data_IF_062374305871
#
_entry.id   IF_062374305871
#
_cell.length_a   1.000
_cell.length_b   1.000
_cell.length_c   1.000
_cell.angle_alpha   90.00
_cell.angle_beta   90.00
_cell.angle_gamma   90.00
#
_symmetry.space_group_name_H-M   'P 1'
#
loop_
_entity.id
_entity.type
_entity.pdbx_description
1 polymer ?
#
# COMPACT_ATOMS: atom_id res chain seq x y z
N UNK A 1 29.13 26.11 -0.93
CA UNK A 1 28.46 26.21 0.60
C UNK A 1 26.99 26.50 0.52
N UNK A 2 26.67 25.19 0.53
CA UNK A 2 25.42 25.25 0.83
C UNK A 2 25.39 23.40 2.30
N UNK A 3 25.05 24.27 3.50
CA UNK A 3 24.61 23.95 4.57
C UNK A 3 23.16 22.75 4.37
N UNK A 4 23.58 21.48 4.59
CA UNK A 4 22.64 20.56 5.07
C UNK A 4 22.58 20.34 6.60
N UNK A 5 21.55 21.14 7.34
CA UNK A 5 21.30 21.10 8.41
C UNK A 5 20.69 20.04 8.95
N UNK A 6 21.45 18.73 9.58
CA UNK A 6 20.88 17.57 9.76
C UNK A 6 20.24 17.36 10.62
N UNK A 7 18.80 17.29 10.59
CA UNK A 7 17.96 17.04 12.14
C UNK A 7 17.84 16.40 12.33
N UNK A 8 18.42 15.89 13.96
CA UNK A 8 18.82 15.30 14.59
C UNK A 8 17.50 14.51 15.64
N UNK A 9 16.98 13.62 15.45
CA UNK A 9 15.46 12.87 15.79
C UNK A 9 16.08 12.43 17.17
N UNK A 10 15.43 13.04 18.06
CA UNK A 10 15.55 12.91 19.59
C UNK A 10 13.72 12.29 19.82
N UNK A 11 13.44 11.57 20.20
CA UNK A 11 12.51 10.76 20.34
C UNK A 11 11.74 11.76 21.87
N UNK A 12 10.37 11.57 22.07
CA UNK A 12 10.46 12.08 23.18
C UNK A 12 9.96 11.42 24.35
N UNK A 13 10.73 11.38 25.51
CA UNK A 13 10.61 10.84 26.86
C UNK A 13 9.03 11.40 27.02
N UNK A 14 7.97 10.68 27.13
CA UNK A 14 6.58 11.20 27.77
C UNK A 14 6.56 10.26 29.23
N UNK A 15 6.39 11.28 30.09
CA UNK A 15 5.96 10.94 31.44
C UNK A 15 4.79 11.69 30.91
N UNK A 16 3.70 10.32 30.98
CA UNK A 16 1.87 10.42 30.74
C UNK A 16 1.46 10.57 32.23
N UNK A 17 1.70 11.54 32.86
CA UNK A 17 0.58 11.78 34.07
C UNK A 17 1.06 13.44 34.99
N UNK A 18 0.37 14.70 34.37
CA UNK A 18 0.25 15.65 35.33
C UNK A 18 -0.34 16.99 34.32
N UNK A 19 -1.04 17.84 34.52
CA UNK A 19 -2.48 18.78 34.54
C UNK A 19 -2.78 18.51 33.14
N UNK A 20 -3.85 18.09 33.05
CA UNK A 20 -5.05 18.54 32.08
C UNK A 20 -5.48 20.07 32.62
N UNK A 21 -6.05 21.05 32.28
CA UNK A 21 -6.82 22.08 32.40
C UNK A 21 -8.06 21.95 32.56
N UNK A 22 -8.67 22.87 33.75
CA UNK A 22 -10.23 22.55 34.32
C UNK A 22 -11.12 22.90 32.69
N UNK A 23 -10.97 23.51 31.59
CA UNK A 23 -11.43 24.41 30.38
C UNK A 23 -11.81 22.87 29.92
N UNK A 24 -11.12 21.29 29.61
CA UNK A 24 -11.32 20.92 28.66
C UNK A 24 -12.64 19.73 29.44
N UNK A 25 -12.83 19.84 30.52
CA UNK A 25 -13.90 19.08 31.24
C UNK A 25 -15.25 19.57 31.31
N UNK A 26 -15.41 20.91 30.55
CA UNK A 26 -17.35 21.32 30.30
C UNK A 26 -17.77 21.03 29.21
N UNK A 27 -16.77 20.64 28.29
CA UNK A 27 -17.41 20.29 26.68
C UNK A 27 -18.06 19.02 26.55
N UNK A 28 -18.43 18.20 27.46
CA UNK A 28 -18.58 16.85 27.84
C UNK A 28 -19.80 16.62 28.30
N UNK A 29 -20.40 17.36 28.97
CA UNK A 29 -21.55 17.22 29.94
C UNK A 29 -22.86 18.23 29.62
N UNK A 30 -23.41 18.66 28.25
CA UNK A 30 -24.55 19.46 28.10
C UNK A 30 -25.48 18.17 26.94
N UNK A 31 -26.60 18.15 27.43
CA UNK A 31 -27.69 17.34 26.88
C UNK A 31 -28.65 18.13 25.87
N UNK A 32 -28.42 17.85 24.47
CA UNK A 32 -29.42 18.28 23.08
C UNK A 32 -30.59 18.50 23.58
N UNK A 33 -31.21 19.77 23.04
CA UNK A 33 -32.35 20.23 23.36
C UNK A 33 -32.64 20.40 21.95
N UNK A 34 -34.15 20.78 21.52
CA UNK A 34 -34.67 20.46 20.10
C UNK A 34 -34.17 22.06 19.43
N UNK A 35 -34.30 22.16 18.52
CA UNK A 35 -35.11 23.34 17.21
C UNK A 35 -35.18 23.07 16.17
N UNK A 36 -36.37 23.31 15.40
CA UNK A 36 -36.94 23.10 14.06
C UNK A 36 -36.59 24.00 13.01
N UNK A 37 -36.51 24.16 11.71
CA UNK A 37 -36.02 24.68 10.98
C UNK A 37 -36.08 26.11 10.16
N UNK A 38 -35.35 26.91 10.25
CA UNK A 38 -35.56 28.40 9.97
C UNK A 38 -34.85 28.57 8.63
N UNK A 39 -36.00 29.11 7.03
CA UNK A 39 -35.80 29.41 6.46
C UNK A 39 -34.20 30.29 5.85
N UNK A 40 -33.58 29.88 4.68
CA UNK A 40 -32.52 30.66 4.38
C UNK A 40 -32.77 31.59 3.02
N UNK A 41 -32.97 32.75 3.16
CA UNK A 41 -33.38 34.07 2.40
C UNK A 41 -32.10 33.69 1.36
N UNK A 42 -32.75 34.35 -0.24
CA UNK A 42 -31.95 34.14 -1.66
C UNK A 42 -31.70 35.45 -1.32
N UNK A 43 -30.27 35.85 -1.83
CA UNK A 43 -29.41 36.85 -1.95
C UNK A 43 -28.79 37.05 -3.77
N UNK A 44 -28.45 38.14 -4.04
CA UNK A 44 -28.72 38.02 -5.90
C UNK A 44 -27.72 38.17 -6.61
N UNK A 45 -28.01 37.48 -7.94
CA UNK A 45 -27.27 37.34 -8.93
C UNK A 45 -26.15 38.37 -9.52
N UNK A 46 -24.99 37.64 -9.63
CA UNK A 46 -23.96 38.07 -10.07
C UNK A 46 -24.12 37.86 -11.49
N UNK A 47 -23.45 38.61 -12.63
CA UNK A 47 -23.48 38.72 -13.81
C UNK A 47 -21.98 38.23 -14.49
N UNK A 48 -21.82 37.72 -15.64
CA UNK A 48 -20.57 36.79 -16.25
C UNK A 48 -19.77 38.02 -16.53
N UNK A 49 -18.45 37.67 -16.84
CA UNK A 49 -17.21 38.26 -17.43
C UNK A 49 -17.42 37.61 -18.38
N UNK A 50 -16.22 37.86 -19.25
CA UNK A 50 -16.34 37.57 -20.75
C UNK A 50 -14.78 36.50 -21.40
N UNK A 51 -15.21 35.86 -22.00
CA UNK A 51 -14.27 34.74 -22.05
C UNK A 51 -13.11 35.29 -23.16
N UNK A 52 -11.73 34.65 -23.21
CA UNK A 52 -11.09 34.87 -23.77
C UNK A 52 -9.46 33.23 -23.55
N UNK A 53 -9.48 33.19 -24.57
CA UNK A 53 -8.19 32.56 -24.56
C UNK A 53 -8.53 30.40 -24.74
N UNK A 54 -8.12 30.07 -26.11
CA UNK A 54 -8.76 28.62 -26.08
C UNK A 54 -6.86 28.38 -26.18
N UNK A 55 -6.72 27.34 -24.99
CA UNK A 55 -5.45 26.88 -25.09
C UNK A 55 -6.50 25.16 -24.72
N UNK A 56 -5.55 24.23 -26.53
CA UNK A 56 -5.98 22.94 -26.54
C UNK A 56 -5.54 22.22 -25.42
N UNK A 57 -5.93 21.92 -24.21
CA UNK A 57 -5.50 20.52 -23.59
C UNK A 57 -6.12 19.14 -24.40
N UNK A 58 -4.99 18.54 -24.94
CA UNK A 58 -5.20 17.06 -25.14
C UNK A 58 -6.11 16.07 -23.98
N UNK A 59 -7.21 16.27 -24.38
CA UNK A 59 -7.88 15.23 -23.41
C UNK A 59 -7.36 13.75 -23.92
N UNK A 60 -7.34 13.05 -22.62
CA UNK A 60 -6.60 11.82 -22.02
C UNK A 60 -7.95 11.34 -22.20
N UNK A 61 -8.33 10.37 -23.39
CA UNK A 61 -9.70 10.24 -23.78
C UNK A 61 -9.79 8.72 -22.61
N UNK A 62 -10.64 8.68 -21.71
CA UNK A 62 -11.23 8.10 -20.78
C UNK A 62 -12.35 7.07 -21.62
N UNK A 63 -11.73 6.08 -22.02
CA UNK A 63 -13.15 5.67 -22.83
C UNK A 63 -13.69 4.77 -22.12
N UNK A 64 -15.32 5.21 -21.40
CA UNK A 64 -15.49 4.56 -20.64
C UNK A 64 -16.37 3.09 -20.96
N UNK A 65 -15.55 1.98 -21.05
CA UNK A 65 -15.89 0.60 -20.90
C UNK A 65 -16.76 0.06 -19.64
N UNK A 66 -18.28 1.21 -19.42
CA UNK A 66 -19.25 0.13 -18.82
C UNK A 66 -19.45 -1.14 -19.39
N UNK A 67 -19.82 -2.19 -18.60
CA UNK A 67 -20.23 -3.38 -19.15
C UNK A 67 -19.60 -4.62 -19.14
N UNK A 68 -18.29 -4.93 -18.33
CA UNK A 68 -18.21 -6.20 -18.20
C UNK A 68 -17.47 -6.01 -16.31
N UNK A 69 -18.30 -5.83 -15.49
CA UNK A 69 -18.73 -6.09 -14.65
C UNK A 69 -19.15 -7.87 -14.39
N UNK A 70 -18.46 -8.72 -14.37
CA UNK A 70 -18.64 -10.07 -13.80
C UNK A 70 -20.16 -9.74 -12.74
N UNK A 71 -21.15 -9.99 -13.67
CA UNK A 71 -22.28 -9.43 -12.49
C UNK A 71 -22.53 -10.43 -11.86
N UNK A 72 -22.78 -10.05 -10.56
CA UNK A 72 -23.39 -10.75 -9.00
C UNK A 72 -22.00 -10.75 -8.01
N UNK A 73 -20.83 -10.62 -8.27
CA UNK A 73 -19.73 -10.73 -7.77
C UNK A 73 -19.19 -9.26 -7.11
N UNK A 74 -18.65 -9.21 -5.76
CA UNK A 74 -18.58 -8.48 -4.40
C UNK A 74 -17.02 -7.82 -5.57
N UNK A 75 -17.15 -6.59 -5.62
CA UNK A 75 -16.03 -5.41 -5.98
C UNK A 75 -14.48 -5.65 -5.25
N UNK A 76 -13.46 -6.52 -5.42
CA UNK A 76 -12.41 -5.95 -4.50
C UNK A 76 -10.67 -5.49 -5.32
N UNK A 77 -10.69 -4.36 -4.65
CA UNK A 77 -9.46 -3.46 -4.70
C UNK A 77 -8.05 -4.55 -4.46
N UNK A 78 -7.11 -4.26 -5.03
CA UNK A 78 -6.19 -4.96 -4.35
C UNK A 78 -5.04 -4.36 -4.52
N UNK A 79 -4.14 -4.06 -3.62
CA UNK A 79 -2.21 -3.53 -3.59
C UNK A 79 -1.64 -4.73 -4.29
N UNK A 80 -1.01 -4.47 -5.34
CA UNK A 80 -0.22 -5.29 -5.91
C UNK A 80 0.97 -4.67 -6.63
N UNK A 81 1.82 -4.79 -5.64
CA UNK A 81 3.62 -4.36 -5.74
C UNK A 81 4.24 -5.22 -6.81
N UNK A 82 3.85 -6.65 -7.13
CA UNK A 82 4.75 -7.82 -8.36
C UNK A 82 5.54 -8.10 -7.07
N UNK A 83 5.26 -8.37 -5.84
CA UNK A 83 6.26 -9.34 -4.61
C UNK A 83 5.60 -10.25 -4.35
N UNK A 84 5.99 -11.23 -3.96
CA UNK A 84 5.10 -12.60 -3.52
C UNK A 84 4.39 -12.37 -2.73
N UNK A 85 3.59 -11.70 -1.69
CA UNK A 85 2.68 -11.69 -0.76
C UNK A 85 1.47 -10.74 -1.14
N UNK A 86 1.74 -9.96 -2.18
CA UNK A 86 0.85 -9.10 -2.92
C UNK A 86 0.15 -10.57 -4.21
N UNK A 87 1.38 -10.59 -4.60
CA UNK A 87 0.72 -12.35 -5.35
C UNK A 87 -0.11 -13.08 -4.85
N UNK A 88 -0.08 -13.58 -3.81
CA UNK A 88 -1.02 -14.41 -3.09
C UNK A 88 -2.28 -13.68 -2.80
N UNK A 89 -2.28 -12.60 -2.18
CA UNK A 89 -3.61 -11.47 -1.92
C UNK A 89 -4.02 -11.06 -3.01
N UNK A 90 -3.51 -10.96 -4.75
CA UNK A 90 -4.09 -10.46 -5.90
C UNK A 90 -4.84 -12.31 -5.91
N UNK A 91 -4.07 -13.68 -6.21
CA UNK A 91 -4.75 -14.74 -6.41
C UNK A 91 -6.15 -14.94 -5.34
N UNK A 92 -6.37 -14.47 -3.95
CA UNK A 92 -7.39 -14.26 -3.44
C UNK A 92 -8.57 -13.29 -3.74
N UNK A 93 -8.08 -11.86 -4.21
CA UNK A 93 -8.97 -11.30 -4.59
C UNK A 93 -9.71 -11.76 -5.91
N UNK A 94 -8.54 -12.03 -6.88
CA UNK A 94 -9.31 -12.93 -8.01
C UNK A 94 -10.22 -14.21 -7.65
N UNK A 95 -10.04 -14.98 -6.69
CA UNK A 95 -10.89 -16.07 -6.27
C UNK A 95 -12.15 -15.71 -5.27
N UNK A 96 -11.86 -14.51 -4.52
CA UNK A 96 -13.16 -13.77 -4.02
C UNK A 96 -13.91 -12.82 -4.39
N UNK A 97 -13.78 -12.39 -5.80
CA UNK A 97 -14.47 -11.55 -6.51
C UNK A 97 -14.36 -10.97 -8.04
N UNK A 98 -14.44 -10.25 -8.19
CA UNK A 98 -14.38 -9.15 -9.71
C UNK A 98 -12.90 -8.33 -8.93
N UNK A 99 -12.13 -8.83 -9.50
CA UNK A 99 -10.55 -8.12 -8.50
C UNK A 99 -10.10 -6.76 -9.80
N UNK A 100 -10.05 -6.16 -8.79
CA UNK A 100 -8.91 -4.60 -9.44
C UNK A 100 -7.74 -4.58 -8.65
N UNK A 101 -6.98 -4.13 -9.42
CA UNK A 101 -5.36 -4.01 -9.03
C UNK A 101 -4.99 -2.63 -8.88
N UNK A 102 -4.50 -2.59 -8.26
CA UNK A 102 -3.17 -1.07 -8.19
C UNK A 102 -2.17 -1.37 -8.12
N UNK A 103 -1.18 -0.99 -8.59
CA UNK A 103 0.06 -0.37 -8.43
C UNK A 103 0.87 0.69 -7.86
N UNK A 104 1.37 0.83 -6.69
CA UNK A 104 2.09 2.12 -6.58
C UNK A 104 3.73 2.02 -7.09
N UNK A 105 4.05 3.34 -7.54
CA UNK A 105 5.39 3.71 -7.79
C UNK A 105 6.05 4.74 -6.97
N UNK A 106 6.79 4.99 -6.41
CA UNK A 106 7.15 5.36 -4.95
C UNK A 106 8.65 6.18 -5.69
N UNK A 107 9.35 5.80 -6.50
CA UNK A 107 10.52 5.75 -6.66
C UNK A 107 11.42 5.34 -6.05
N UNK A 108 11.13 3.87 -5.81
CA UNK A 108 12.02 2.87 -5.34
C UNK A 108 13.01 2.20 -6.79
N UNK A 109 14.11 1.69 -6.21
CA UNK A 109 15.09 1.14 -6.71
C UNK A 109 15.04 0.36 -7.98
N UNK A 110 13.57 -0.88 -8.00
CA UNK A 110 13.43 -1.70 -8.65
C UNK A 110 12.07 -1.79 -9.27
N UNK A 111 11.32 -0.44 -8.86
CA UNK A 111 10.72 0.48 -9.60
C UNK A 111 9.71 -0.52 -11.25
N UNK A 112 10.82 -0.60 -12.07
CA UNK A 112 10.69 -0.67 -13.58
C UNK A 112 10.10 -2.44 -13.47
N UNK A 113 11.05 -2.87 -12.76
CA UNK A 113 11.40 -4.61 -12.23
C UNK A 113 9.59 -4.75 -11.64
N UNK A 114 9.46 -3.85 -10.66
CA UNK A 114 8.19 -4.39 -9.78
C UNK A 114 6.96 -3.80 -10.74
N UNK A 115 6.72 -2.83 -11.46
CA UNK A 115 5.74 -2.92 -12.72
C UNK A 115 5.51 -3.61 -13.83
N UNK A 116 7.05 -4.32 -14.06
CA UNK A 116 6.31 -5.44 -15.33
C UNK A 116 6.01 -6.86 -14.71
N UNK A 117 6.46 -6.99 -13.38
CA UNK A 117 5.90 -8.11 -12.54
C UNK A 117 4.93 -7.61 -12.03
N UNK A 118 3.62 -6.75 -11.89
CA UNK A 118 2.65 -6.32 -11.21
C UNK A 118 1.79 -6.54 -13.10
N UNK A 119 2.58 -6.24 -14.28
CA UNK A 119 1.20 -6.20 -15.32
C UNK A 119 1.24 -8.07 -15.65
N UNK A 120 2.63 -8.73 -15.65
CA UNK A 120 2.66 -9.93 -15.81
C UNK A 120 1.55 -10.82 -15.07
N UNK A 121 1.48 -10.42 -13.51
CA UNK A 121 0.79 -11.33 -12.66
C UNK A 121 -0.78 -10.87 -13.15
N UNK A 122 -1.55 -9.24 -13.31
CA UNK A 122 -2.52 -9.16 -13.44
C UNK A 122 -2.88 -10.22 -15.11
N UNK A 123 -2.10 -10.26 -15.86
CA UNK A 123 -2.29 -10.92 -16.70
C UNK A 123 -2.93 -12.11 -16.80
N UNK A 124 -2.03 -12.60 -16.09
CA UNK A 124 -2.15 -14.68 -15.53
C UNK A 124 -3.19 -14.66 -15.15
N UNK A 125 -3.67 -13.45 -13.92
CA UNK A 125 -5.13 -13.85 -13.19
C UNK A 125 -6.17 -13.18 -13.48
N UNK A 126 -6.23 -12.67 -14.91
CA UNK A 126 -7.31 -12.15 -15.62
C UNK A 126 -7.60 -11.04 -15.20
N UNK A 127 -6.96 -10.30 -14.60
CA UNK A 127 -7.32 -9.14 -13.72
C UNK A 127 -7.19 -7.67 -15.00
N UNK A 128 -8.31 -7.35 -14.87
CA UNK A 128 -8.56 -6.16 -16.10
C UNK A 128 -8.83 -4.59 -15.76
N UNK A 129 -8.95 -4.71 -15.13
CA UNK A 129 -8.84 -3.18 -13.94
C UNK A 129 -7.43 -3.13 -13.47
N UNK A 130 -7.10 -2.22 -13.61
CA UNK A 130 -5.69 -1.78 -13.12
C UNK A 130 -5.30 -0.40 -13.31
N UNK A 131 -4.92 0.56 -11.86
CA UNK A 131 -4.52 1.61 -11.95
C UNK A 131 -2.94 1.30 -11.76
N UNK A 132 -2.22 2.18 -12.32
CA UNK A 132 -1.06 2.55 -11.86
C UNK A 132 -0.71 3.79 -11.31
N UNK A 133 -0.32 4.27 -10.02
CA UNK A 133 0.22 5.34 -9.56
C UNK A 133 1.70 5.80 -9.39
N UNK A 134 2.15 7.08 -9.79
CA UNK A 134 3.08 7.72 -9.10
C UNK A 134 3.32 8.45 -7.87
N UNK A 135 3.44 7.98 -7.05
CA UNK A 135 3.27 8.79 -5.60
C UNK A 135 4.85 9.48 -5.66
N UNK A 136 4.97 10.84 -5.98
CA UNK A 136 6.25 11.77 -5.68
C UNK A 136 6.52 11.84 -4.50
N UNK A 137 5.07 11.73 -3.44
CA UNK A 137 5.68 12.98 -2.58
C UNK A 137 6.59 11.83 -1.59
N UNK A 138 6.18 10.14 -1.27
CA UNK A 138 7.54 9.59 -0.32
C UNK A 138 8.74 9.89 -0.97
N UNK A 139 8.83 10.26 -2.29
CA UNK A 139 10.21 10.26 -2.66
C UNK A 139 10.45 11.33 -2.22
N UNK A 140 10.19 12.74 -2.07
CA UNK A 140 10.35 13.79 -2.07
C UNK A 140 10.10 14.11 -0.35
N UNK A 141 9.80 12.99 0.22
CA UNK A 141 10.32 13.03 1.92
C UNK A 141 11.76 12.70 1.84
N UNK A 142 11.79 11.53 1.65
CA UNK A 142 13.03 10.49 1.54
C UNK A 142 13.31 9.77 3.09
N UNK A 143 14.31 9.65 3.67
CA UNK A 143 14.81 9.29 4.84
C UNK A 143 14.86 7.22 4.70
N UNK A 144 15.14 7.23 3.55
CA UNK A 144 14.95 5.70 3.40
C UNK A 144 16.27 5.11 2.13
N UNK A 145 16.64 3.89 2.63
CA UNK A 145 17.58 2.99 1.46
C UNK A 145 16.76 2.99 0.42
N UNK A 146 15.24 2.65 0.04
CA UNK A 146 14.40 3.19 -0.96
C UNK A 146 14.59 3.89 -1.82
N UNK A 147 14.02 5.35 -0.90
CA UNK A 147 14.25 6.39 -1.77
C UNK A 147 14.51 7.27 -1.85
N UNK A 148 16.07 6.83 -1.37
CA UNK A 148 17.11 7.92 -0.95
C UNK A 148 18.10 6.89 -1.82
N UNK A 149 18.61 7.24 -3.15
CA UNK A 149 20.01 6.83 -3.81
C UNK A 149 21.58 6.18 -2.97
N UNK A 150 21.41 7.71 -2.25
CA UNK A 150 22.86 7.88 -1.66
C UNK A 150 23.03 6.66 -0.19
N UNK A 151 21.99 6.05 0.10
CA UNK A 151 21.84 5.05 1.50
C UNK A 151 22.00 4.16 0.96
N UNK A 152 23.27 3.31 0.80
CA UNK A 152 22.82 1.70 0.47
C UNK A 152 21.89 0.78 1.55
N UNK A 153 21.56 -0.15 0.19
CA UNK A 153 20.60 -1.06 0.64
C UNK A 153 21.56 -2.36 1.60
N UNK A 154 21.46 -2.11 2.51
CA UNK A 154 22.27 -3.17 3.48
C UNK A 154 22.33 -4.85 3.36
N UNK A 155 23.30 -5.56 3.60
CA UNK A 155 23.01 -6.97 3.19
C UNK A 155 22.56 -7.19 4.96
N UNK A 156 22.21 -8.61 4.66
CA UNK A 156 21.30 -9.14 6.00
C UNK A 156 21.81 -9.35 7.38
N UNK A 157 23.47 -9.70 7.27
CA UNK A 157 23.98 -9.27 8.42
C UNK A 157 24.02 -8.20 9.11
N UNK A 158 24.04 -6.50 8.69
CA UNK A 158 23.93 -5.69 9.27
C UNK A 158 23.29 -5.64 9.74
N UNK A 159 21.61 -5.49 9.97
CA UNK A 159 20.25 -5.35 10.91
C UNK A 159 20.21 -5.55 12.00
N UNK A 160 20.36 -4.36 13.31
CA UNK A 160 20.54 -5.21 14.59
C UNK A 160 18.59 -4.65 15.00
N UNK A 161 18.33 -4.44 16.49
CA UNK A 161 17.27 -4.53 16.57
C UNK A 161 16.50 -3.02 16.31
N UNK A 162 16.85 -2.72 15.85
CA UNK A 162 16.28 -1.09 15.44
C UNK A 162 15.41 -1.14 13.67
N UNK A 163 14.51 -0.34 14.05
CA UNK A 163 13.44 -0.09 12.12
C UNK A 163 14.79 -0.08 11.14
N UNK A 164 14.59 -0.64 10.03
CA UNK A 164 15.78 -1.05 8.86
C UNK A 164 15.44 -0.06 8.59
N UNK A 165 16.49 0.57 7.55
CA UNK A 165 17.01 1.75 6.75
C UNK A 165 15.96 1.42 5.31
N UNK A 166 15.50 0.73 5.07
CA UNK A 166 14.66 -0.10 4.21
C UNK A 166 13.25 0.49 4.16
N UNK A 167 12.60 0.72 5.87
CA UNK A 167 11.59 1.24 5.91
C UNK A 167 11.35 2.81 5.49
N UNK A 168 9.92 2.98 4.55
CA UNK A 168 9.68 3.88 4.31
C UNK A 168 8.80 4.80 5.58
N UNK A 169 8.40 5.41 5.94
CA UNK A 169 8.15 6.09 7.21
C UNK A 169 6.38 6.18 6.92
N UNK A 170 5.40 5.35 7.79
CA UNK A 170 4.05 5.68 7.20
C UNK A 170 3.64 5.28 5.92
N UNK A 171 4.23 4.93 5.25
CA UNK A 171 3.85 4.25 3.05
C UNK A 171 2.87 3.75 3.19
N UNK A 172 2.51 3.13 4.21
CA UNK A 172 1.02 2.26 3.82
C UNK A 172 -0.27 3.29 3.96
N UNK A 173 -0.10 4.28 4.54
CA UNK A 173 -1.13 4.87 4.67
C UNK A 173 -1.46 5.58 3.41
N UNK A 174 -0.42 5.96 2.59
CA UNK A 174 0.01 6.28 1.25
C UNK A 174 -0.83 5.36 -0.12
N UNK A 175 -0.92 4.00 0.49
CA UNK A 175 -1.21 2.82 -0.20
C UNK A 175 -2.64 2.91 -0.71
N UNK A 176 -2.85 2.87 1.15
CA UNK A 176 -4.66 2.43 1.10
C UNK A 176 -5.22 3.86 0.78
N UNK A 177 -4.83 5.19 1.26
CA UNK A 177 -5.69 6.11 1.12
C UNK A 177 -6.03 5.97 -1.00
N UNK A 178 -4.80 5.74 -1.53
CA UNK A 178 -5.21 5.74 -3.16
C UNK A 178 -6.27 4.42 -3.52
N UNK A 179 -5.87 3.09 -2.90
CA UNK A 179 -6.79 2.54 -3.16
C UNK A 179 -8.06 1.95 -2.60
N UNK A 180 -8.19 2.44 -1.11
CA UNK A 180 -9.85 3.39 -0.87
C UNK A 180 -10.90 3.97 -1.44
N UNK A 181 -9.98 5.56 -2.26
CA UNK A 181 -10.41 6.42 -2.79
C UNK A 181 -10.85 5.65 -4.31
N UNK A 182 -10.15 4.73 -4.87
CA UNK A 182 -10.32 4.15 -6.24
C UNK A 182 -11.34 2.88 -6.26
N UNK A 183 -11.37 2.28 -4.83
CA UNK A 183 -12.39 1.56 -4.45
C UNK A 183 -14.07 2.27 -4.54
N UNK A 184 -14.28 3.21 -3.91
CA UNK A 184 -14.71 4.62 -3.87
C UNK A 184 -15.64 4.60 -5.33
N UNK A 185 -14.82 4.34 -6.18
CA UNK A 185 -14.98 5.26 -7.69
C UNK A 185 -15.72 3.83 -8.31
N UNK A 186 -15.22 2.75 -8.07
CA UNK A 186 -15.57 1.55 -8.29
C UNK A 186 -16.55 0.60 -8.07
N UNK A 187 -17.16 1.28 -6.92
CA UNK A 187 -18.39 0.47 -5.92
C UNK A 187 -18.20 -0.37 -5.25
N UNK A 188 -16.79 -0.98 -5.08
CA UNK A 188 -16.04 -1.44 -4.11
C UNK A 188 -16.14 -1.82 -2.53
N UNK A 189 -16.70 -2.90 -2.14
CA UNK A 189 -16.67 -3.05 -0.74
C UNK A 189 -15.30 -3.26 -0.23
N UNK A 190 -14.14 -3.90 -0.82
CA UNK A 190 -13.24 -4.41 0.08
C UNK A 190 -11.83 -3.70 -0.67
N UNK A 191 -10.76 -3.64 0.41
CA UNK A 191 -9.33 -2.94 0.08
C UNK A 191 -8.78 -4.34 0.25
N UNK A 192 -7.68 -5.14 -0.81
CA UNK A 192 -7.07 -6.13 0.13
C UNK A 192 -5.55 -5.57 0.17
N UNK A 193 -4.62 -5.94 0.87
CA UNK A 193 -3.38 -5.51 1.44
C UNK A 193 -2.59 -7.04 1.91
N UNK A 194 -1.33 -7.05 1.07
CA UNK A 194 -0.10 -8.23 1.73
C UNK A 194 0.38 -7.76 2.78
N UNK A 195 -0.37 -7.44 3.83
CA UNK A 195 0.60 -7.00 5.06
C UNK A 195 0.90 -8.25 5.66
N UNK A 196 2.25 -8.48 6.34
CA UNK A 196 2.00 -9.76 6.76
C UNK A 196 3.17 -8.58 8.79
N UNK A 197 2.79 -9.44 9.58
CA UNK A 197 3.29 -8.93 10.84
C UNK A 197 4.73 -9.44 11.66
N UNK A 198 4.63 -10.81 11.17
CA UNK A 198 6.21 -11.26 11.48
C UNK A 198 7.34 -11.08 10.68
N UNK A 199 7.31 -10.62 9.18
CA UNK A 199 8.30 -9.88 8.26
C UNK A 199 8.37 -8.64 8.68
N UNK A 200 7.67 -7.89 9.52
CA UNK A 200 7.25 -6.41 9.77
C UNK A 200 8.51 -6.27 10.91
N UNK A 201 9.97 -5.90 10.47
CA UNK A 201 10.85 -5.72 11.66
C UNK A 201 10.73 -4.52 12.47
N UNK A 202 9.82 -4.83 12.59
CA UNK A 202 9.37 -3.58 14.17
C UNK A 202 7.91 -2.74 13.09
N UNK A 203 8.12 -2.61 12.21
CA UNK A 203 7.24 -1.52 11.45
C UNK A 203 5.42 -1.42 11.88
N UNK A 204 5.19 -0.49 12.49
CA UNK A 204 3.73 -0.36 13.12
C UNK A 204 3.03 -0.18 12.11
N UNK A 205 3.41 -0.18 10.87
CA UNK A 205 1.72 0.22 10.06
C UNK A 205 1.64 -1.02 9.40
N UNK A 206 2.17 -2.37 9.83
CA UNK A 206 2.07 -3.37 9.61
C UNK A 206 1.22 -4.87 10.76
N UNK A 207 0.90 -3.61 11.93
CA UNK A 207 0.14 -4.24 12.90
C UNK A 207 -1.12 -4.49 12.50
N UNK A 208 -1.94 -5.65 13.22
CA UNK A 208 -3.45 -5.34 13.22
C UNK A 208 -4.21 -4.47 13.72
N UNK A 209 -3.90 -3.67 14.88
CA UNK A 209 -4.26 -2.27 15.17
C UNK A 209 -3.75 -1.27 14.56
N UNK A 210 -3.49 -1.24 13.29
CA UNK A 210 -2.82 -0.25 12.40
C UNK A 210 -4.55 -0.30 11.31
N UNK A 211 -4.08 -1.56 10.60
CA UNK A 211 -5.69 -1.81 10.05
C UNK A 211 -7.27 -1.60 10.57
N UNK A 212 -7.16 -1.85 12.04
CA UNK A 212 -8.46 -1.78 12.74
C UNK A 212 -8.60 0.17 12.63
N UNK A 213 -7.52 0.97 13.05
CA UNK A 213 -7.44 1.93 13.18
C UNK A 213 -7.76 2.48 11.73
N UNK A 214 -7.49 2.22 10.50
CA UNK A 214 -7.39 2.83 9.21
C UNK A 214 -8.89 2.64 9.17
N UNK A 215 -9.49 1.43 9.24
CA UNK A 215 -11.08 1.04 8.70
C UNK A 215 -11.92 1.88 9.50
N UNK A 216 -11.55 2.57 11.14
CA UNK A 216 -12.47 3.58 11.16
C UNK A 216 -11.83 4.80 10.28
N UNK A 217 -11.14 5.25 9.95
CA UNK A 217 -11.16 6.37 8.95
C UNK A 217 -11.73 5.69 7.54
N UNK A 218 -11.64 5.07 7.09
CA UNK A 218 -12.11 4.81 5.97
C UNK A 218 -13.67 5.03 6.22
N UNK A 219 -14.03 4.45 6.93
CA UNK A 219 -15.81 4.41 7.54
C UNK A 219 -16.42 5.40 7.57
N UNK A 220 -15.53 6.70 7.94
CA UNK A 220 -15.92 7.98 8.06
C UNK A 220 -15.42 9.20 7.25
N UNK A 221 -14.53 8.33 6.30
CA UNK A 221 -14.44 9.47 5.41
C UNK A 221 -14.67 8.89 3.91
N UNK A 222 -15.33 8.09 3.91
CA UNK A 222 -16.50 7.66 2.27
C UNK A 222 -17.86 7.93 2.61
N UNK A 223 -18.41 8.05 1.38
CA UNK A 223 -19.58 8.45 1.14
C UNK A 223 -20.38 7.53 2.03
N UNK A 224 -20.35 5.98 1.70
CA UNK A 224 -21.36 5.31 2.36
C UNK A 224 -20.72 4.59 3.53
N UNK A 225 -19.33 4.47 4.05
CA UNK A 225 -18.78 4.25 5.13
C UNK A 225 -18.42 2.30 5.10
N UNK A 226 -18.73 1.31 3.51
CA UNK A 226 -18.91 0.03 3.47
C UNK A 226 -17.77 -0.66 3.02
N UNK A 227 -16.53 0.47 2.59
CA UNK A 227 -15.17 -0.39 1.96
C UNK A 227 -14.54 -0.65 3.45
N UNK A 228 -14.00 -1.96 3.33
CA UNK A 228 -13.24 -2.66 4.51
C UNK A 228 -11.76 -2.91 3.74
N UNK A 229 -10.87 -2.40 4.43
CA UNK A 229 -9.54 -2.96 4.54
C UNK A 229 -9.52 -4.38 5.16
N UNK A 230 -9.20 -5.43 4.31
CA UNK A 230 -8.80 -6.59 4.53
C UNK A 230 -6.99 -7.02 4.40
N UNK A 231 -6.60 -7.11 5.51
CA UNK A 231 -5.49 -7.95 5.77
C UNK A 231 -5.31 -9.58 5.64
N UNK A 232 -5.19 -10.24 4.88
CA UNK A 232 -5.47 -11.70 4.66
C UNK A 232 -4.42 -12.27 4.99
N UNK A 233 -3.01 -12.04 4.94
CA UNK A 233 -1.85 -12.64 5.31
C UNK A 233 -1.38 -12.05 6.57
N UNK A 234 -2.14 -11.34 7.35
CA UNK A 234 -1.39 -10.64 8.71
C UNK A 234 -0.80 -11.26 9.80
N UNK A 235 -1.34 -12.43 9.77
CA UNK A 235 -0.97 -13.32 10.76
C UNK A 235 -0.41 -14.80 10.53
N UNK A 236 -0.12 -14.99 8.85
CA UNK A 236 0.78 -15.95 8.56
C UNK A 236 1.89 -15.96 8.37
N UNK A 237 2.67 -17.03 8.95
CA UNK A 237 3.99 -17.15 8.66
C UNK A 237 4.34 -17.28 6.95
N UNK A 238 5.57 -17.11 6.44
CA UNK A 238 6.63 -17.28 5.07
C UNK A 238 5.80 -18.38 4.65
N UNK A 239 5.74 -19.32 4.92
CA UNK A 239 6.06 -20.57 4.36
C UNK A 239 4.81 -20.77 4.20
N UNK A 240 3.59 -20.58 5.49
CA UNK A 240 1.90 -20.47 4.80
C UNK A 240 1.50 -19.73 4.15
N UNK A 241 2.03 -18.26 3.24
CA UNK A 241 2.04 -17.80 2.64
C UNK A 241 2.43 -18.31 1.33
N UNK A 242 3.12 -18.75 1.32
CA UNK A 242 3.85 -19.77 -0.12
C UNK A 242 3.24 -20.93 -0.15
N UNK A 243 2.65 -21.62 1.07
CA UNK A 243 1.45 -22.85 0.42
C UNK A 243 0.49 -21.95 0.18
N UNK A 244 -0.45 -21.50 1.07
CA UNK A 244 -1.96 -20.65 0.31
C UNK A 244 -1.28 -20.52 -1.15
N UNK A 245 -0.69 -19.58 -1.47
CA UNK A 245 -0.18 -19.23 -3.02
C UNK A 245 0.20 -20.56 -3.88
N UNK A 246 0.79 -21.80 -3.59
CA UNK A 246 0.66 -22.91 -4.42
C UNK A 246 -1.30 -23.36 -4.74
N UNK A 247 -1.96 -23.55 -3.91
CA UNK A 247 -2.72 -23.65 -3.63
C UNK A 247 -3.94 -22.94 -4.48
N UNK A 248 -3.48 -21.44 -4.36
CA UNK A 248 -4.51 -20.54 -5.70
C UNK A 248 -4.31 -20.49 -6.61
N UNK A 249 -2.63 -21.19 -7.13
CA UNK A 249 -2.07 -21.42 -8.47
C UNK A 249 -1.44 -19.85 -8.38
N UNK A 250 -1.02 -19.18 -7.64
CA UNK A 250 -0.65 -17.93 -7.72
C UNK A 250 0.74 -17.95 -8.11
N UNK A 251 1.10 -17.33 -9.29
CA UNK A 251 1.97 -17.37 -10.39
C UNK A 251 3.60 -16.51 -9.54
N UNK A 252 4.48 -17.23 -8.90
CA UNK A 252 5.23 -16.69 -7.97
C UNK A 252 6.57 -17.06 -9.48
N UNK A 253 6.55 -17.51 -10.59
CA UNK A 253 7.34 -17.20 -11.33
C UNK A 253 7.37 -15.60 -12.17
N UNK A 254 6.81 -15.01 -11.92
CA UNK A 254 6.07 -13.97 -12.62
C UNK A 254 6.19 -12.73 -11.11
N UNK A 255 6.70 -12.98 -10.20
CA UNK A 255 7.15 -12.40 -8.68
C UNK A 255 8.27 -11.94 -8.64
N UNK A 256 8.15 -10.43 -8.20
CA UNK A 256 9.84 -9.49 -7.51
C UNK A 256 9.88 -9.19 -5.82
N UNK A 257 10.84 -9.87 -5.89
CA UNK A 257 10.76 -9.16 -4.11
C UNK A 257 12.32 -8.95 -3.88
N UNK A 258 13.08 -9.13 -4.94
CA UNK A 258 14.58 -8.52 -4.52
C UNK A 258 15.10 -7.06 -4.89
N UNK A 259 15.46 -6.29 -3.77
CA UNK A 259 15.77 -4.55 -3.57
C UNK A 259 17.03 -4.42 -4.47
N UNK A 260 17.96 -5.57 -5.17
CA UNK A 260 18.83 -4.93 -5.55
C UNK A 260 18.65 -5.34 -7.12
N UNK A 261 18.33 -6.31 -7.26
CA UNK A 261 18.46 -6.88 -9.18
C UNK A 261 17.35 -6.48 -9.56
N UNK A 262 17.25 -6.70 -11.32
CA UNK A 262 16.73 -6.12 -11.85
C UNK A 262 16.07 -6.81 -13.15
N UNK A 263 17.22 -8.41 -13.45
CA UNK A 263 16.69 -9.36 -14.41
C UNK A 263 16.94 -10.60 -13.84
N UNK A 264 18.14 -10.79 -12.76
CA UNK A 264 18.31 -12.26 -11.65
C UNK A 264 18.38 -11.54 -10.08
N UNK A 265 16.99 -12.30 -9.21
CA UNK A 265 17.47 -11.84 -8.15
C UNK A 265 18.96 -11.82 -7.24
N UNK A 266 19.06 -10.83 -6.22
CA UNK A 266 20.41 -10.95 -6.05
C UNK A 266 20.75 -11.97 -4.90
N UNK A 267 19.99 -12.64 -4.28
CA UNK A 267 20.23 -13.70 -3.89
C UNK A 267 20.93 -13.55 -2.44
N UNK A 268 21.21 -12.51 -2.09
CA UNK A 268 21.91 -11.98 -0.55
C UNK A 268 20.65 -11.15 0.39
N UNK A 269 20.12 -9.94 -0.45
CA UNK A 269 19.69 -9.29 0.54
C UNK A 269 18.25 -9.61 1.02
N UNK A 270 17.63 -8.76 2.08
CA UNK A 270 17.28 -9.51 3.17
C UNK A 270 15.58 -9.77 2.48
N UNK A 271 14.96 -9.45 1.99
CA UNK A 271 13.97 -9.92 0.77
C UNK A 271 14.42 -11.30 -0.02
N UNK A 272 15.19 -11.38 -0.34
CA UNK A 272 15.40 -12.96 -1.44
C UNK A 272 15.14 -14.13 -0.62
N UNK A 273 16.98 -13.48 0.71
CA UNK A 273 16.79 -14.72 1.86
C UNK A 273 15.91 -14.81 2.51
N UNK A 274 14.96 -14.17 2.78
CA UNK A 274 13.63 -14.34 3.60
C UNK A 274 12.15 -15.29 2.77
N UNK A 275 12.48 -14.92 1.52
CA UNK A 275 11.98 -15.60 0.23
C UNK A 275 12.20 -16.88 -0.03
N UNK A 276 13.54 -16.96 -0.02
CA UNK A 276 14.19 -18.68 -0.56
C UNK A 276 14.31 -19.44 0.60
N UNK A 277 14.13 -18.88 1.81
CA UNK A 277 13.58 -19.80 3.36
C UNK A 277 12.44 -20.31 3.57
N UNK A 278 11.40 -19.04 2.86
CA UNK A 278 9.76 -19.38 2.62
C UNK A 278 9.91 -20.57 1.90
N UNK A 279 10.36 -20.37 0.82
CA UNK A 279 10.14 -21.85 -0.39
C UNK A 279 10.76 -23.24 0.30
N UNK A 280 11.79 -22.87 0.97
CA UNK A 280 12.50 -24.17 1.33
C UNK A 280 11.54 -24.38 2.58
N UNK A 281 11.55 -23.65 3.23
CA UNK A 281 10.15 -24.31 4.60
C UNK A 281 9.10 -24.83 4.33
N UNK A 282 8.77 -24.13 2.86
CA UNK A 282 7.67 -24.81 2.36
C UNK A 282 7.28 -26.03 1.72
N UNK A 283 8.68 -26.84 1.56
CA UNK A 283 9.13 -28.04 0.76
C UNK A 283 9.42 -27.78 -0.78
N UNK A 284 9.21 -26.51 -1.06
CA UNK A 284 9.60 -26.40 -2.82
C UNK A 284 10.46 -25.49 -3.00
N UNK A 285 10.48 -25.62 -4.52
CA UNK A 285 11.55 -24.36 -4.59
C UNK A 285 11.47 -23.23 -5.33
N UNK A 286 12.15 -22.21 -4.99
CA UNK A 286 11.54 -20.84 -5.39
C UNK A 286 11.57 -20.98 -7.10
N UNK A 287 11.04 -20.53 -8.46
CA UNK A 287 10.71 -20.70 -9.77
C UNK A 287 11.47 -19.11 -10.16
N UNK A 288 11.70 -17.69 -9.49
CA UNK A 288 12.26 -16.93 -10.02
C UNK A 288 13.86 -17.12 -10.28
N UNK A 289 14.27 -16.71 -11.28
CA UNK A 289 16.37 -17.01 -11.12
C UNK A 289 16.77 -15.82 -10.45
N UNK A 290 18.18 -16.66 -10.19
CA UNK A 290 18.73 -16.24 -9.10
C UNK A 290 20.77 -15.94 -9.41
N UNK A 291 21.32 -14.64 -9.20
CA UNK A 291 22.35 -14.48 -9.77
C UNK A 291 23.67 -16.03 -9.28
N UNK A 292 24.20 -16.32 -10.00
CA UNK A 292 24.96 -17.84 -9.49
C UNK A 292 25.83 -17.64 -8.29
N UNK A 293 26.36 -16.41 -7.76
CA UNK A 293 27.52 -16.22 -7.14
C UNK A 293 27.24 -15.91 -5.45
N UNK A 294 25.95 -15.50 -5.09
CA UNK A 294 25.54 -14.79 -3.98
C UNK A 294 24.11 -15.73 -3.52
N UNK A 295 24.37 -17.09 -3.74
CA UNK A 295 23.13 -17.80 -3.16
C UNK A 295 23.87 -18.29 -1.40
N UNK A 296 22.89 -17.24 -0.12
CA UNK A 296 22.99 -17.92 0.97
C UNK A 296 22.68 -19.18 1.18
N UNK A 297 23.63 -19.95 1.35
CA UNK A 297 22.87 -21.09 1.92
C UNK A 297 22.89 -21.34 3.37
N UNK A 298 21.11 -21.06 3.76
CA UNK A 298 21.05 -20.57 5.06
C UNK A 298 20.98 -22.69 5.52
#
# INVERSE_FOLDING_TARGET
MNLARQVKFNPPQTDIDKHRTEAEKEYIERPLADHAPGQLCLGPRHRPLPSTGHAKRTACSVTRKSDLTSEGKPRVVVLLSGGMDSCVCAALAARDGDAAAVHISYGQRTEARERKSFLAICERLGIHDRLIVRNEALRAIGGSALTDSNIAVPEWHAIGQDIPVTYVPFRNAHFLAVAVSWAEVLGGGKVYIGAVEQDSSGYPDCRPAYYEAFNRVVRAGTREGRIEIVTPLIAMRKAEIVRLGLELGAPFDLTWSCYGGQDQACGVCDSCVLRLRAFRAAGTKDPIPYAERQIVEC
#
